data_IF_131000462502
#
_entry.id   IF_131000462502
#
_cell.length_a   1.000
_cell.length_b   1.000
_cell.length_c   1.000
_cell.angle_alpha   90.00
_cell.angle_beta   90.00
_cell.angle_gamma   90.00
#
_symmetry.space_group_name_H-M   'P 1'
#
loop_
_entity.id
_entity.type
_entity.pdbx_description
1 polymer ?
#
# COMPACT_ATOMS: atom_id res chain seq x y z
N UNK A 1 0.87 -13.92 18.21
CA UNK A 1 1.76 -15.00 18.93
C UNK A 1 1.10 -15.64 19.30
N UNK A 2 1.63 -17.29 19.25
CA UNK A 2 0.47 -18.23 19.99
C UNK A 2 0.32 -18.22 21.45
N UNK A 3 -0.93 -17.90 21.55
CA UNK A 3 -0.82 -17.89 23.61
C UNK A 3 -0.26 -18.56 24.23
N UNK A 4 -0.29 -19.77 23.98
CA UNK A 4 0.72 -20.56 24.95
C UNK A 4 2.04 -20.21 24.99
N UNK A 5 2.92 -19.94 23.76
CA UNK A 5 4.04 -20.07 23.56
C UNK A 5 5.16 -18.57 23.37
N UNK A 6 3.97 -17.81 23.59
CA UNK A 6 4.11 -16.16 22.95
C UNK A 6 5.00 -16.58 21.79
N UNK A 7 5.31 -17.53 21.03
CA UNK A 7 6.12 -17.20 19.78
C UNK A 7 5.47 -16.91 18.41
N UNK A 8 5.96 -16.31 17.31
CA UNK A 8 5.32 -16.61 16.03
C UNK A 8 4.84 -18.13 15.64
N UNK A 9 4.00 -18.27 14.75
CA UNK A 9 3.66 -19.73 14.74
C UNK A 9 3.05 -19.51 13.57
N UNK A 10 3.17 -20.28 12.49
CA UNK A 10 2.98 -20.40 11.13
C UNK A 10 1.53 -21.42 10.75
N UNK A 11 1.65 -22.09 11.58
CA UNK A 11 0.97 -23.04 11.34
C UNK A 11 -1.05 -22.05 11.64
N UNK A 12 -1.12 -21.45 12.99
CA UNK A 12 -2.10 -20.35 12.88
C UNK A 12 -2.58 -19.34 12.30
N UNK A 13 -1.29 -18.74 11.12
CA UNK A 13 -1.53 -18.06 10.13
C UNK A 13 -2.25 -18.62 9.32
N UNK A 14 -1.64 -19.76 8.72
CA UNK A 14 -2.10 -20.58 7.63
C UNK A 14 -3.22 -21.11 7.76
N UNK A 15 -3.89 -21.86 9.09
CA UNK A 15 -5.14 -21.88 9.51
C UNK A 15 -5.90 -21.02 8.65
N UNK A 16 -5.92 -19.43 9.46
CA UNK A 16 -6.72 -18.71 9.12
C UNK A 16 -7.03 -18.16 7.93
N UNK A 17 -5.75 -17.73 7.03
CA UNK A 17 -5.75 -17.57 5.60
C UNK A 17 -6.37 -18.97 4.81
N UNK A 18 -6.47 -19.93 4.73
CA UNK A 18 -7.09 -21.48 3.86
C UNK A 18 -8.58 -21.34 4.27
N UNK A 19 -8.41 -20.90 5.52
CA UNK A 19 -10.28 -20.69 5.99
C UNK A 19 -11.18 -19.50 5.78
N UNK A 20 -10.18 -18.54 5.38
CA UNK A 20 -10.49 -17.16 4.93
C UNK A 20 -10.33 -16.79 3.68
N UNK A 21 -10.79 -16.99 1.98
CA UNK A 21 -10.68 -17.16 0.91
C UNK A 21 -10.26 -15.85 0.49
N UNK A 22 -10.97 -15.23 1.13
CA UNK A 22 -11.33 -13.42 1.15
C UNK A 22 -10.03 -12.65 1.18
N UNK A 23 -8.92 -13.48 1.92
CA UNK A 23 -7.75 -13.02 2.10
C UNK A 23 -6.92 -13.00 1.20
N UNK A 24 -7.30 -14.28 -0.08
CA UNK A 24 -6.39 -14.40 -1.24
C UNK A 24 -5.58 -13.45 -1.73
N UNK A 25 -6.39 -12.13 -2.36
CA UNK A 25 -5.94 -11.24 -2.80
C UNK A 25 -4.73 -10.69 -2.32
N UNK A 26 -5.40 -10.37 -0.70
CA UNK A 26 -3.77 -9.53 -0.23
C UNK A 26 -2.75 -10.82 0.15
N UNK A 27 -2.98 -11.46 0.31
CA UNK A 27 -1.79 -13.24 0.49
C UNK A 27 -1.39 -12.83 -0.55
N UNK A 28 -1.41 -13.04 -1.91
CA UNK A 28 -1.08 -12.95 -2.93
C UNK A 28 0.08 -12.07 -3.25
N UNK A 29 -0.46 -10.38 -2.90
CA UNK A 29 0.08 -9.58 -2.78
C UNK A 29 1.40 -9.51 -1.40
N UNK A 30 1.14 -9.93 -0.67
CA UNK A 30 2.13 -10.41 0.57
C UNK A 30 3.14 -10.94 0.11
N UNK A 31 3.19 -12.46 -0.87
CA UNK A 31 4.49 -13.24 -0.95
C UNK A 31 4.60 -12.69 -2.27
N UNK A 32 4.01 -11.76 -2.97
CA UNK A 32 5.07 -11.19 -3.78
C UNK A 32 6.31 -10.39 -3.26
N UNK A 33 6.69 -10.18 -4.28
CA UNK A 33 8.29 -9.26 -3.79
C UNK A 33 7.57 -7.96 -3.14
N UNK A 34 6.78 -7.35 -3.19
CA UNK A 34 6.20 -5.88 -2.24
C UNK A 34 6.19 -6.47 -1.29
N UNK A 35 6.25 -7.61 -0.78
CA UNK A 35 6.40 -7.83 1.08
C UNK A 35 7.18 -7.84 1.78
N UNK A 36 8.05 -7.56 0.37
CA UNK A 36 9.96 -6.80 1.27
C UNK A 36 9.77 -5.84 0.66
N UNK A 37 9.61 -4.46 1.26
CA UNK A 37 10.40 -3.34 0.29
C UNK A 37 11.22 -2.61 0.93
N UNK A 38 12.57 -2.33 -0.60
CA UNK A 38 13.92 -1.89 -0.06
C UNK A 38 13.49 -0.26 0.94
N UNK A 39 13.30 -0.81 2.17
CA UNK A 39 13.18 0.76 2.86
C UNK A 39 11.95 1.48 2.48
N UNK A 40 11.36 2.54 3.07
CA UNK A 40 10.29 3.07 2.64
C UNK A 40 9.80 3.91 1.58
N UNK A 41 10.83 4.23 0.62
CA UNK A 41 11.26 5.44 0.01
C UNK A 41 10.42 4.87 -0.95
N UNK A 42 11.01 3.72 -1.52
CA UNK A 42 10.17 2.51 -2.50
C UNK A 42 9.61 2.17 -2.77
N UNK A 43 8.45 2.09 -1.84
CA UNK A 43 7.07 2.18 -2.00
C UNK A 43 6.05 2.58 -2.22
N UNK A 44 4.75 2.08 -3.14
CA UNK A 44 3.84 3.40 -3.11
C UNK A 44 2.94 3.21 -2.01
N UNK A 45 2.08 4.28 -1.45
CA UNK A 45 1.25 4.37 -0.23
C UNK A 45 0.31 4.02 -1.31
N UNK A 46 -1.14 3.69 -0.60
CA UNK A 46 -2.67 3.56 -1.08
C UNK A 46 -3.36 3.66 0.41
N UNK A 47 -4.69 4.35 -0.40
CA UNK A 47 -5.87 4.87 0.79
C UNK A 47 -6.62 3.43 1.00
N UNK A 48 -6.63 2.17 -0.26
CA UNK A 48 -7.41 1.13 -0.36
C UNK A 48 -8.51 1.08 -0.19
N UNK A 49 -9.16 1.52 1.11
CA UNK A 49 -10.97 1.81 0.42
C UNK A 49 -11.05 2.64 -0.48
N UNK A 50 -12.69 2.56 -0.24
CA UNK A 50 -12.89 3.49 -1.29
C UNK A 50 -13.93 4.14 -0.41
N UNK A 51 -13.44 6.20 -1.36
CA UNK A 51 -13.73 7.00 -0.16
C UNK A 51 -15.01 7.54 -0.61
N UNK A 52 -15.80 8.86 -0.33
CA UNK A 52 -16.41 9.81 -0.85
C UNK A 52 -15.84 11.16 -0.89
N UNK A 53 -15.66 11.83 -2.29
CA UNK A 53 -15.13 13.15 -2.26
C UNK A 53 -16.82 13.93 -2.89
N UNK A 54 -17.05 15.04 -2.22
CA UNK A 54 -17.94 16.27 -2.71
C UNK A 54 -17.39 17.47 -3.69
N UNK A 55 -17.89 17.65 -4.00
CA UNK A 55 -17.45 18.89 -5.42
C UNK A 55 -18.31 20.22 -4.51
N UNK A 56 -17.92 20.89 -5.05
CA UNK A 56 -18.56 22.90 -5.08
C UNK A 56 -19.99 22.75 -4.79
N UNK A 57 -20.61 21.97 -6.03
CA UNK A 57 -21.73 21.94 -6.20
C UNK A 57 -22.89 21.01 -5.27
N UNK A 58 -21.97 20.09 -4.37
CA UNK A 58 -22.53 19.09 -3.49
C UNK A 58 -22.83 18.14 -3.89
N UNK A 59 -22.23 17.58 -5.37
CA UNK A 59 -22.39 16.29 -6.63
C UNK A 59 -21.67 15.15 -5.48
N UNK A 60 -21.56 14.06 -5.48
CA UNK A 60 -20.61 13.04 -4.81
C UNK A 60 -19.88 12.25 -5.73
N UNK A 61 -18.63 11.76 -5.19
CA UNK A 61 -18.46 10.60 -6.14
C UNK A 61 -17.28 10.40 -5.36
N UNK A 62 -17.25 8.38 -5.61
CA UNK A 62 -16.65 7.62 -5.53
C UNK A 62 -15.28 7.68 -5.38
N UNK A 63 -13.94 7.47 -4.31
CA UNK A 63 -12.72 7.53 -4.93
C UNK A 63 -11.75 6.75 -4.32
N UNK A 64 -10.97 6.23 -5.22
CA UNK A 64 -9.36 5.90 -4.28
C UNK A 64 -8.25 6.44 -4.91
N UNK A 65 -7.38 6.21 -3.20
CA UNK A 65 -6.54 7.40 -3.43
C UNK A 65 -4.67 6.47 -3.35
N UNK A 66 -3.95 6.82 -4.40
CA UNK A 66 -2.65 6.54 -4.54
C UNK A 66 -1.41 7.56 -4.89
N UNK A 67 -0.80 7.06 -4.13
CA UNK A 67 0.65 7.53 -3.84
C UNK A 67 1.85 6.84 -4.33
N UNK A 68 2.12 7.22 -5.59
CA UNK A 68 3.41 6.80 -6.66
C UNK A 68 4.53 6.99 -5.87
N UNK A 69 5.49 6.17 -5.36
CA UNK A 69 6.61 6.51 -5.28
C UNK A 69 7.29 7.39 -6.67
N UNK A 70 8.23 8.22 -6.34
CA UNK A 70 9.13 8.91 -7.52
C UNK A 70 10.29 8.16 -8.08
N UNK A 71 10.90 7.59 -6.70
CA UNK A 71 12.40 6.69 -6.83
C UNK A 71 12.10 5.35 -7.22
N UNK A 72 10.81 4.84 -8.05
CA UNK A 72 10.69 3.61 -8.28
C UNK A 72 10.65 2.76 -7.22
N UNK A 73 10.35 1.63 -7.59
CA UNK A 73 9.66 0.76 -6.74
C UNK A 73 10.57 -0.12 -6.85
N UNK A 74 11.77 -0.50 -5.89
CA UNK A 74 12.30 -1.88 -5.50
C UNK A 74 12.31 -2.78 -3.62
N UNK A 75 12.10 -3.59 -3.85
CA UNK A 75 12.04 -4.97 -3.37
C UNK A 75 13.58 -5.62 -3.14
N UNK A 76 13.90 -6.63 -2.00
CA UNK A 76 14.43 -7.43 -1.24
C UNK A 76 14.34 -8.68 -1.87
N UNK A 77 15.34 -8.95 -1.80
CA UNK A 77 15.43 -10.69 -1.54
C UNK A 77 14.98 -11.12 -0.66
N UNK A 78 14.69 -12.48 -0.01
CA UNK A 78 14.15 -13.17 0.99
C UNK A 78 15.29 -13.37 2.42
N UNK A 79 16.68 -13.60 1.07
CA UNK A 79 18.01 -13.64 2.09
C UNK A 79 18.56 -12.13 2.60
N UNK A 80 18.22 -11.11 1.75
CA UNK A 80 18.42 -9.75 2.04
C UNK A 80 18.07 -9.30 3.35
N UNK A 81 16.50 -9.72 3.22
CA UNK A 81 15.84 -8.95 4.26
C UNK A 81 16.24 -9.94 5.63
N UNK A 82 16.19 -11.32 5.60
CA UNK A 82 16.60 -12.40 6.85
C UNK A 82 18.15 -11.58 7.31
N UNK A 83 19.37 -11.18 6.32
CA UNK A 83 20.21 -10.65 6.57
C UNK A 83 20.02 -9.10 7.65
N UNK A 84 19.03 -8.62 6.82
CA UNK A 84 18.79 -7.30 7.60
C UNK A 84 18.31 -6.69 8.74
N UNK A 85 17.04 -8.01 9.09
CA UNK A 85 16.33 -8.25 9.91
C UNK A 85 17.39 -8.96 11.76
N UNK A 86 18.65 -9.15 11.13
CA UNK A 86 19.44 -9.90 12.38
C UNK A 86 20.05 -8.40 12.33
N UNK A 87 21.21 -7.80 11.30
CA UNK A 87 22.22 -7.38 11.47
C UNK A 87 21.82 -5.48 11.82
N UNK A 88 20.56 -5.38 11.37
CA UNK A 88 19.88 -4.09 10.96
C UNK A 88 18.41 -3.99 10.94
N UNK A 89 17.63 -4.05 12.47
CA UNK A 89 16.74 -4.12 12.11
C UNK A 89 15.62 -2.62 11.96
N UNK A 90 16.41 -1.48 12.19
CA UNK A 90 16.00 -0.64 11.87
C UNK A 90 16.54 0.05 10.13
N UNK A 91 16.91 -0.60 9.80
CA UNK A 91 16.93 0.04 8.38
C UNK A 91 16.41 0.51 7.40
N UNK A 92 15.02 0.42 7.27
CA UNK A 92 13.91 1.09 6.60
C UNK A 92 13.93 2.42 7.44
N UNK A 93 14.00 2.44 8.82
CA UNK A 93 13.59 3.79 9.53
C UNK A 93 15.22 4.93 9.39
N UNK A 94 16.44 3.89 9.51
CA UNK A 94 17.84 4.54 8.90
C UNK A 94 17.84 5.12 7.96
N UNK A 95 17.16 4.55 6.88
CA UNK A 95 17.18 4.95 5.24
C UNK A 95 16.51 5.86 4.76
N UNK A 96 15.34 6.34 5.64
CA UNK A 96 14.36 7.68 5.16
C UNK A 96 15.38 8.48 6.15
N UNK A 97 15.74 8.57 7.21
CA UNK A 97 16.06 9.39 7.99
C UNK A 97 17.74 10.23 7.45
N UNK A 98 18.49 9.31 7.07
CA UNK A 98 19.67 9.37 6.24
C UNK A 98 19.39 9.90 4.51
N UNK A 99 18.17 10.04 4.02
CA UNK A 99 17.56 10.21 3.09
C UNK A 99 17.56 11.68 2.72
N UNK A 100 16.62 11.92 4.20
CA UNK A 100 15.98 13.21 4.34
C UNK A 100 17.71 14.57 4.78
N UNK A 101 17.99 13.71 5.92
CA UNK A 101 19.32 14.38 6.34
C UNK A 101 20.32 15.18 5.49
N UNK A 102 20.48 14.03 4.27
CA UNK A 102 21.55 14.28 2.94
C UNK A 102 20.83 15.10 2.02
N UNK A 103 19.77 15.82 2.26
CA UNK A 103 18.37 16.70 1.00
C UNK A 103 18.32 15.46 -0.04
N UNK A 104 18.47 14.37 0.02
CA UNK A 104 17.61 13.76 -0.67
C UNK A 104 16.15 13.01 -0.28
N UNK A 105 15.49 14.13 -0.32
CA UNK A 105 13.84 14.11 -0.10
C UNK A 105 13.36 13.32 -0.74
N UNK A 106 12.47 11.91 -0.31
CA UNK A 106 11.91 11.25 -1.15
C UNK A 106 10.45 12.06 -1.22
N UNK A 107 9.87 11.64 -2.33
CA UNK A 107 8.55 11.82 -2.88
C UNK A 107 7.59 10.99 -3.71
N UNK A 108 6.50 11.59 -3.22
CA UNK A 108 5.35 10.48 -4.22
C UNK A 108 4.20 11.65 -4.59
N UNK A 109 4.33 11.14 -5.90
CA UNK A 109 3.00 12.10 -7.23
C UNK A 109 1.69 11.11 -6.60
N UNK A 110 0.73 12.26 -6.10
CA UNK A 110 -0.62 12.00 -5.78
C UNK A 110 -1.53 11.75 -6.76
N UNK A 111 -1.92 10.67 -6.97
CA UNK A 111 -3.23 10.25 -8.01
C UNK A 111 -4.77 9.98 -7.09
N UNK A 112 -5.88 10.08 -7.91
CA UNK A 112 -6.91 9.38 -7.56
C UNK A 112 -7.59 8.75 -9.20
N UNK A 113 -8.23 7.62 -8.05
CA UNK A 113 -9.37 7.25 -9.48
C UNK A 113 -10.73 8.00 -9.28
N UNK A 114 -11.59 8.14 -9.79
CA UNK A 114 -12.95 8.48 -9.39
C UNK A 114 -14.01 7.37 -9.89
N UNK A 115 -14.79 7.42 -9.43
CA UNK A 115 -16.55 6.80 -9.72
C UNK A 115 -17.53 7.05 -9.74
N UNK A 116 -18.68 7.52 -10.48
CA UNK A 116 -19.63 8.30 -10.01
C UNK A 116 -20.79 6.72 -9.59
N UNK A 117 -22.05 7.61 -8.95
CA UNK A 117 -22.69 6.13 -7.87
C UNK A 117 -23.80 5.83 -9.05
N UNK A 118 -23.91 6.08 -10.48
CA UNK A 118 -24.30 5.24 -11.44
C UNK A 118 -22.86 4.04 -12.44
N UNK A 119 -22.06 4.81 -12.12
CA UNK A 119 -20.64 3.49 -12.36
C UNK A 119 -20.78 2.51 -11.48
N UNK A 120 -20.64 3.07 -10.13
CA UNK A 120 -21.24 1.83 -8.81
C UNK A 120 -22.17 0.60 -8.97
N UNK A 121 -23.12 1.53 -9.40
CA UNK A 121 -24.65 0.68 -9.11
C UNK A 121 -24.18 -0.96 -10.27
N UNK A 122 -23.25 -0.34 -11.69
CA UNK A 122 -23.23 -1.53 -12.59
C UNK A 122 -21.81 -1.88 -12.48
N UNK A 123 -21.04 -1.89 -11.50
CA UNK A 123 -19.54 -2.15 -11.69
C UNK A 123 -19.46 -3.27 -11.00
N UNK A 124 -18.90 -4.47 -11.68
CA UNK A 124 -18.29 -5.63 -11.62
C UNK A 124 -18.09 -6.52 -10.08
N UNK A 125 -17.46 -5.67 -9.41
CA UNK A 125 -17.72 -5.96 -8.13
C UNK A 125 -17.85 -5.17 -7.24
N UNK A 126 -18.31 -5.17 -6.13
CA UNK A 126 -18.76 -4.22 -4.86
C UNK A 126 -17.67 -3.20 -4.95
N UNK A 127 -18.19 -1.91 -5.09
CA UNK A 127 -17.25 -0.54 -5.37
C UNK A 127 -16.75 -0.58 -3.81
N UNK A 128 -17.20 -1.25 -2.29
CA UNK A 128 -16.84 -0.80 -1.08
C UNK A 128 -15.86 -2.47 -0.85
N UNK A 129 -16.29 -3.25 -1.17
CA UNK A 129 -14.89 -4.63 -1.01
C UNK A 129 -13.49 -4.15 -0.77
N UNK A 130 -13.00 -3.99 0.41
CA UNK A 130 -11.87 -3.60 0.23
C UNK A 130 -10.90 -4.53 -0.17
N UNK A 131 -11.24 -5.96 -0.59
CA UNK A 131 -10.34 -7.13 -1.20
C UNK A 131 -10.40 -6.80 -2.97
N UNK A 132 -11.05 -6.03 -3.43
CA UNK A 132 -11.36 -5.42 -4.61
C UNK A 132 -10.40 -3.98 -5.03
N UNK A 133 -10.18 -4.18 -6.62
CA UNK A 133 -9.01 -3.11 -7.15
C UNK A 133 -9.95 -2.53 -7.97
N UNK A 134 -9.91 -1.47 -8.12
CA UNK A 134 -10.61 -1.08 -9.77
C UNK A 134 -9.60 -0.47 -10.63
N UNK A 135 -9.96 -1.38 -11.71
CA UNK A 135 -9.00 -1.35 -13.27
C UNK A 135 -8.69 -0.01 -13.61
N UNK A 136 -7.54 0.01 -13.45
CA UNK A 136 -6.32 1.45 -14.06
C UNK A 136 -6.68 2.26 -15.63
N UNK A 137 -7.32 0.39 -16.20
CA UNK A 137 -7.75 0.75 -17.97
C UNK A 137 -9.38 1.85 -17.80
N UNK A 138 -10.13 1.13 -16.74
CA UNK A 138 -11.51 1.71 -16.84
C UNK A 138 -11.55 2.61 -15.83
N UNK A 139 -10.94 3.15 -14.70
CA UNK A 139 -10.61 4.29 -13.50
C UNK A 139 -9.66 4.71 -14.12
N UNK A 140 -8.85 4.93 -15.33
CA UNK A 140 -7.73 5.96 -14.64
C UNK A 140 -7.05 6.53 -13.68
N UNK A 141 -6.01 6.95 -13.47
CA UNK A 141 -5.12 7.49 -12.14
C UNK A 141 -5.72 8.85 -12.83
N UNK A 142 -5.83 9.71 -12.12
CA UNK A 142 -6.06 11.21 -12.26
C UNK A 142 -4.51 12.17 -11.46
N UNK A 143 -3.98 12.83 -11.84
CA UNK A 143 -3.21 13.39 -10.95
C UNK A 143 -3.45 14.41 -10.03
N UNK A 144 -3.38 14.67 -8.74
CA UNK A 144 -3.86 15.25 -7.88
C UNK A 144 -2.52 16.53 -7.47
N UNK A 145 -1.38 15.84 -7.02
CA UNK A 145 -0.33 16.72 -6.35
C UNK A 145 0.78 15.54 -6.18
N UNK A 146 1.65 16.39 -5.55
CA UNK A 146 2.94 15.86 -5.01
C UNK A 146 2.79 16.25 -3.33
N UNK A 147 3.46 14.65 -2.99
CA UNK A 147 4.28 14.92 -1.50
C UNK A 147 5.54 14.71 -1.37
N UNK A 148 5.92 15.30 -0.70
CA UNK A 148 7.60 15.27 -0.23
C UNK A 148 7.71 15.15 0.96
N UNK A 149 8.98 14.82 1.62
CA UNK A 149 9.22 14.71 2.88
C UNK A 149 10.45 14.81 3.14
N UNK A 150 10.31 16.40 3.68
CA UNK A 150 12.06 17.21 3.43
C UNK A 150 12.47 17.83 4.79
N UNK A 151 11.56 17.06 6.13
CA UNK A 151 12.39 17.20 7.15
C UNK A 151 12.01 16.05 8.42
N UNK A 152 13.44 15.65 9.43
CA UNK A 152 13.37 14.85 10.26
C UNK A 152 12.75 15.45 11.56
N UNK A 153 11.77 14.59 12.53
CA UNK A 153 10.90 15.30 13.68
C UNK A 153 12.11 15.74 14.43
#
# INVERSE_FOLDING_TARGET
RNPQTHMKDPDTVWDFWSLRPESLHQVSFLFSDRGLPDGFRHMNGYGSHTFKMVNTQGEPFYCKFHFKTDQGIKNMSGEEAERLAASNPDYAIGDLYNAIANGNFPSWTFFIQIMTFEQAETFQFNPFDLTKVWSQKEYPLIPVGKMVLNRNA
#
